data_IF_529998708195
#
_entry.id   IF_529998708195
#
_cell.length_a   1.000
_cell.length_b   1.000
_cell.length_c   1.000
_cell.angle_alpha   90.00
_cell.angle_beta   90.00
_cell.angle_gamma   90.00
#
_symmetry.space_group_name_H-M   'P 1'
#
loop_
_entity.id
_entity.type
_entity.pdbx_description
1 polymer ?
#
# COMPACT_ATOMS: atom_id res chain seq x y z
N UNK A 1 -3.90 28.49 6.55
CA UNK A 1 -4.86 26.89 6.42
C UNK A 1 -6.13 27.31 6.62
N UNK A 2 -7.12 26.87 5.88
CA UNK A 2 -8.39 27.18 5.87
C UNK A 2 -9.24 26.20 6.72
N UNK A 3 -9.95 27.00 7.63
CA UNK A 3 -10.69 25.82 8.72
C UNK A 3 -12.34 26.36 7.68
N UNK A 4 -12.77 25.01 7.55
CA UNK A 4 -14.30 25.11 7.14
C UNK A 4 -15.24 24.53 8.40
N UNK A 5 -16.17 25.02 8.41
CA UNK A 5 -17.40 24.56 8.97
C UNK A 5 -18.83 24.16 8.73
N UNK A 6 -19.05 23.19 9.39
CA UNK A 6 -20.00 21.83 8.05
C UNK A 6 -21.59 22.75 8.86
N UNK A 7 -22.22 22.23 7.68
CA UNK A 7 -23.79 22.67 8.05
C UNK A 7 -24.36 21.54 9.24
N UNK A 8 -25.69 21.90 9.42
CA UNK A 8 -26.00 21.02 9.90
C UNK A 8 -26.32 19.29 9.62
N UNK A 9 -25.96 18.50 10.51
CA UNK A 9 -26.52 17.11 10.48
C UNK A 9 -24.97 16.34 10.22
N UNK A 10 -23.83 17.06 10.00
CA UNK A 10 -22.07 17.13 9.62
C UNK A 10 -21.54 17.07 10.73
N UNK A 11 -21.13 16.47 11.87
CA UNK A 11 -20.49 16.61 12.40
C UNK A 11 -18.84 16.57 12.68
N UNK A 12 -18.40 15.88 11.43
CA UNK A 12 -17.17 15.58 10.70
C UNK A 12 -16.85 14.77 10.14
N UNK A 13 -15.70 15.37 9.05
CA UNK A 13 -15.60 15.19 7.45
C UNK A 13 -13.84 14.64 7.53
N UNK A 14 -13.30 13.76 7.17
CA UNK A 14 -12.10 13.48 6.96
C UNK A 14 -11.87 12.79 5.61
N UNK A 15 -10.63 13.13 5.06
CA UNK A 15 -10.27 12.32 3.72
C UNK A 15 -10.07 13.15 2.49
N UNK A 16 -9.67 12.68 1.77
CA UNK A 16 -9.39 13.39 0.12
C UNK A 16 -11.23 13.85 0.06
N UNK A 17 -10.85 15.01 -0.38
CA UNK A 17 -12.19 15.61 -1.02
C UNK A 17 -12.07 15.92 -2.51
N UNK A 18 -10.76 16.00 -3.31
CA UNK A 18 -10.49 16.19 -4.48
C UNK A 18 -10.43 14.57 -5.42
N UNK A 19 -11.31 15.22 -6.47
CA UNK A 19 -11.79 14.39 -7.51
C UNK A 19 -10.66 13.29 -7.90
N UNK A 20 -10.48 12.19 -8.68
CA UNK A 20 -9.38 11.39 -9.64
C UNK A 20 -8.71 12.61 -10.63
N UNK A 21 -7.39 12.55 -10.77
CA UNK A 21 -6.63 13.04 -12.16
C UNK A 21 -6.10 14.35 -11.64
N UNK A 22 -6.61 14.88 -10.62
CA UNK A 22 -6.50 16.50 -9.81
C UNK A 22 -4.84 16.34 -8.90
N UNK A 23 -3.68 15.70 -8.76
CA UNK A 23 -3.04 15.69 -7.85
C UNK A 23 -2.58 17.21 -7.52
N UNK A 24 -2.92 18.22 -8.11
CA UNK A 24 -2.21 19.95 -7.68
C UNK A 24 -3.39 20.42 -6.49
N UNK A 25 -4.81 19.94 -6.72
CA UNK A 25 -5.84 20.34 -6.20
C UNK A 25 -6.63 19.00 -5.39
N UNK A 26 -5.30 17.63 -4.72
CA UNK A 26 -5.72 17.33 -3.91
C UNK A 26 -5.72 17.72 -2.41
N UNK A 27 -7.13 17.99 -1.66
CA UNK A 27 -7.33 18.33 -0.45
C UNK A 27 -8.20 17.69 0.31
N UNK A 28 -7.54 17.77 1.75
CA UNK A 28 -8.04 16.70 2.58
C UNK A 28 -8.26 17.16 4.39
N UNK A 29 -9.18 16.90 4.50
CA UNK A 29 -9.92 17.49 5.65
C UNK A 29 -9.40 16.79 6.95
N UNK A 30 -8.75 17.07 7.75
CA UNK A 30 -8.33 16.36 9.29
C UNK A 30 -8.62 17.16 9.94
N UNK A 31 -8.51 16.26 11.61
CA UNK A 31 -9.06 17.13 12.61
C UNK A 31 -7.84 16.64 13.84
N UNK A 32 -7.35 17.52 14.44
CA UNK A 32 -5.90 17.09 15.07
C UNK A 32 -6.59 16.46 16.39
N UNK A 33 -6.26 15.48 16.90
CA UNK A 33 -6.82 14.66 18.03
C UNK A 33 -5.40 14.84 19.11
N UNK A 34 -5.80 15.33 19.99
CA UNK A 34 -4.45 15.15 21.33
C UNK A 34 -4.98 13.65 21.79
N UNK A 35 -3.94 13.28 22.42
CA UNK A 35 -3.62 12.06 22.72
C UNK A 35 -2.64 11.97 24.18
N UNK A 36 -3.79 10.70 25.26
CA UNK A 36 -2.94 10.58 26.28
C UNK A 36 -1.46 9.81 26.35
N UNK A 37 -0.78 9.39 26.70
CA UNK A 37 0.44 8.36 27.18
C UNK A 37 -0.18 6.92 26.56
N UNK A 38 -1.57 6.40 26.89
CA UNK A 38 -2.18 5.69 26.57
C UNK A 38 -2.64 4.94 25.69
N UNK A 39 -2.64 6.71 24.40
CA UNK A 39 -2.96 6.19 23.06
C UNK A 39 -4.57 6.65 23.17
N UNK A 40 -5.08 7.00 24.19
CA UNK A 40 -6.74 7.47 23.89
C UNK A 40 -6.91 9.03 23.87
N UNK A 41 -7.95 9.08 22.74
CA UNK A 41 -8.23 10.85 22.30
C UNK A 41 -8.45 11.20 23.69
N UNK A 42 -7.86 12.43 24.27
CA UNK A 42 -8.18 13.26 25.36
C UNK A 42 -9.16 14.51 24.77
N UNK A 43 -8.86 14.95 23.87
CA UNK A 43 -9.50 16.87 23.26
C UNK A 43 -8.99 15.83 21.93
N UNK A 44 -10.55 17.07 21.21
CA UNK A 44 -10.05 16.74 19.49
C UNK A 44 -10.33 18.44 19.08
N UNK A 45 -9.44 18.98 18.29
CA UNK A 45 -9.11 19.96 17.69
C UNK A 45 -9.65 20.61 16.61
N UNK A 46 -10.02 21.73 16.13
CA UNK A 46 -10.70 22.45 15.02
C UNK A 46 -10.53 21.32 13.83
N UNK A 47 -11.50 21.34 13.02
CA UNK A 47 -11.61 20.45 11.31
C UNK A 47 -10.79 21.64 10.91
N UNK A 48 -9.72 21.22 10.23
CA UNK A 48 -8.66 21.84 9.03
C UNK A 48 -9.21 21.33 7.87
N UNK A 49 -8.67 22.09 6.88
CA UNK A 49 -8.72 21.98 5.22
C UNK A 49 -7.49 22.33 4.73
N UNK A 50 -6.63 21.31 4.38
CA UNK A 50 -5.04 21.32 3.63
C UNK A 50 -4.83 20.53 1.95
N UNK A 51 -3.93 21.31 1.87
CA UNK A 51 -3.65 20.97 0.16
C UNK A 51 -2.24 19.72 0.60
N UNK A 52 -2.63 18.74 0.02
CA UNK A 52 -1.35 17.70 0.39
C UNK A 52 -0.12 18.22 -0.83
N UNK A 53 0.99 18.52 -0.12
CA UNK A 53 2.01 18.67 -1.23
C UNK A 53 2.38 17.57 -1.96
N UNK A 54 2.81 17.47 -3.17
CA UNK A 54 3.43 16.44 -3.98
C UNK A 54 5.15 16.68 -3.32
N UNK A 55 5.59 15.57 -3.29
CA UNK A 55 7.06 15.22 -2.79
C UNK A 55 7.60 15.93 -4.47
N UNK A 56 7.81 17.37 -4.55
CA UNK A 56 9.44 17.82 -5.77
C UNK A 56 10.65 16.97 -5.33
N UNK A 57 10.87 16.28 -6.68
CA UNK A 57 12.16 15.64 -6.49
C UNK A 57 13.54 16.09 -7.13
N UNK A 58 13.54 17.29 -7.82
CA UNK A 58 14.30 18.07 -7.88
C UNK A 58 15.08 18.92 -6.62
N UNK A 59 14.09 18.69 -5.79
CA UNK A 59 14.33 19.50 -4.22
C UNK A 59 14.87 18.87 -3.05
N UNK A 60 13.76 17.51 -3.46
CA UNK A 60 14.10 16.41 -2.33
C UNK A 60 14.12 15.24 -3.16
N UNK A 61 15.42 15.18 -3.49
CA UNK A 61 15.55 13.54 -4.10
C UNK A 61 15.58 11.98 -3.31
N UNK A 62 15.16 11.52 -4.24
CA UNK A 62 15.24 9.91 -3.89
C UNK A 62 16.43 9.62 -3.13
N UNK A 63 16.94 9.11 -1.83
CA UNK A 63 17.76 8.27 -0.76
C UNK A 63 18.22 7.16 -2.15
N UNK A 64 19.47 6.96 -1.68
CA UNK A 64 20.09 5.38 -2.24
C UNK A 64 18.92 4.56 -2.06
N UNK A 65 18.43 4.20 -0.67
CA UNK A 65 18.17 3.28 0.00
C UNK A 65 16.63 2.90 -1.28
N UNK A 66 15.85 3.88 -1.62
CA UNK A 66 14.93 4.69 -2.04
C UNK A 66 14.96 4.00 -3.50
N UNK A 67 15.92 4.55 -4.25
CA UNK A 67 16.23 4.31 -5.60
C UNK A 67 16.48 2.59 -5.95
N UNK A 68 17.28 2.05 -4.51
CA UNK A 68 17.00 0.56 -4.82
C UNK A 68 15.78 -0.63 -4.40
N UNK A 69 15.13 0.16 -3.56
CA UNK A 69 13.95 0.22 -3.05
C UNK A 69 12.66 -0.25 -4.87
N UNK A 70 13.31 0.77 -5.48
CA UNK A 70 12.53 0.98 -6.73
C UNK A 70 12.83 0.25 -7.40
N UNK A 71 13.85 0.40 -7.62
CA UNK A 71 14.58 -0.64 -8.26
C UNK A 71 14.42 -2.53 -8.27
N UNK A 72 14.37 -2.87 -7.08
CA UNK A 72 13.79 -3.68 -6.84
C UNK A 72 12.47 -4.42 -7.08
N UNK A 73 11.54 -3.46 -6.62
CA UNK A 73 10.36 -3.73 -6.97
C UNK A 73 9.75 -3.61 -8.80
N UNK A 74 10.30 -2.71 -9.26
CA UNK A 74 10.67 -2.93 -10.65
C UNK A 74 10.69 -4.39 -11.43
N UNK A 75 12.00 -4.55 -10.70
CA UNK A 75 12.28 -5.50 -11.55
C UNK A 75 11.61 -6.80 -11.38
N UNK A 76 10.85 -7.15 -9.88
CA UNK A 76 9.76 -8.02 -9.38
C UNK A 76 8.73 -7.86 -10.40
N UNK A 77 7.98 -6.49 -10.61
CA UNK A 77 6.89 -6.15 -11.49
C UNK A 77 6.55 -6.73 -12.97
N UNK A 78 8.18 -6.36 -13.31
CA UNK A 78 8.54 -6.96 -14.55
C UNK A 78 8.50 -8.76 -15.19
N UNK A 79 8.48 -9.57 -13.76
CA UNK A 79 9.29 -10.82 -13.64
C UNK A 79 7.74 -11.15 -13.73
N UNK A 80 7.03 -11.08 -12.76
CA UNK A 80 5.88 -11.55 -12.49
C UNK A 80 4.65 -11.04 -13.23
N UNK A 81 4.88 -10.17 -14.62
CA UNK A 81 4.18 -10.10 -15.58
C UNK A 81 4.39 -11.22 -16.63
N UNK A 82 5.45 -10.81 -16.85
CA UNK A 82 6.34 -12.15 -17.94
C UNK A 82 6.02 -13.56 -17.34
N UNK A 83 6.01 -13.88 -16.09
CA UNK A 83 4.78 -15.16 -15.43
C UNK A 83 3.92 -14.88 -15.74
N UNK A 84 3.03 -14.03 -15.81
CA UNK A 84 1.68 -14.11 -15.35
C UNK A 84 1.31 -14.49 -17.05
N UNK A 85 1.61 -13.47 -17.87
CA UNK A 85 1.08 -13.58 -19.63
C UNK A 85 1.53 -14.66 -19.93
N UNK A 86 2.48 -14.92 -19.64
CA UNK A 86 2.85 -16.80 -20.75
C UNK A 86 2.55 -17.63 -19.71
N UNK A 87 1.96 -18.51 -20.18
CA UNK A 87 1.05 -19.56 -19.20
C UNK A 87 2.68 -21.17 -19.66
N UNK A 88 3.38 -21.14 -20.86
CA UNK A 88 4.50 -21.68 -20.84
C UNK A 88 5.33 -21.36 -20.03
N UNK A 89 5.96 -20.76 -19.34
CA UNK A 89 6.82 -19.79 -18.39
C UNK A 89 6.96 -21.24 -17.43
N UNK A 90 8.35 -21.80 -17.27
CA UNK A 90 8.56 -22.44 -16.34
C UNK A 90 8.06 -22.88 -15.12
N UNK A 91 7.79 -21.52 -14.34
CA UNK A 91 7.40 -21.29 -13.22
C UNK A 91 5.83 -20.95 -12.76
N UNK A 92 5.01 -20.91 -14.06
CA UNK A 92 4.14 -20.30 -14.15
C UNK A 92 3.18 -21.98 -13.21
N UNK A 93 3.02 -22.95 -13.43
CA UNK A 93 2.58 -24.22 -13.51
C UNK A 93 2.55 -24.02 -11.80
N UNK A 94 3.70 -24.26 -11.69
CA UNK A 94 4.30 -24.24 -10.09
C UNK A 94 3.52 -23.05 -8.96
N UNK A 95 3.73 -21.48 -9.48
CA UNK A 95 2.82 -20.50 -8.87
C UNK A 95 1.40 -20.92 -9.02
N UNK A 96 0.91 -21.28 -9.65
CA UNK A 96 -0.55 -21.64 -9.94
C UNK A 96 -1.50 -22.24 -9.09
N UNK A 97 -0.51 -23.74 -8.96
CA UNK A 97 -0.87 -24.55 -8.33
C UNK A 97 -0.73 -23.75 -6.53
N UNK A 98 0.23 -22.99 -6.28
CA UNK A 98 0.41 -22.27 -5.04
C UNK A 98 -0.75 -21.93 -4.54
N UNK A 99 -0.71 -20.57 -5.63
CA UNK A 99 -2.01 -19.68 -5.10
C UNK A 99 -3.41 -20.54 -5.02
N UNK A 100 -3.79 -21.42 -6.33
CA UNK A 100 -4.59 -22.42 -5.70
C UNK A 100 -5.03 -23.33 -4.65
N UNK A 101 -3.73 -23.64 -4.27
CA UNK A 101 -3.75 -24.50 -2.75
C UNK A 101 -4.27 -23.77 -1.56
N UNK A 102 -3.92 -22.17 -1.42
CA UNK A 102 -4.60 -21.33 -0.63
C UNK A 102 -6.07 -21.54 -0.36
N UNK A 103 -6.57 -21.42 -1.08
CA UNK A 103 -8.24 -21.22 -1.01
C UNK A 103 -8.57 -22.72 -0.93
N UNK A 104 -7.58 -24.24 -0.64
CA UNK A 104 -8.86 -25.10 -0.56
C UNK A 104 -7.92 -25.76 0.79
N UNK A 105 -7.78 -24.78 1.84
CA UNK A 105 -7.68 -25.01 3.70
C UNK A 105 -6.30 -24.70 4.04
N UNK A 106 -5.87 -23.68 3.43
CA UNK A 106 -4.60 -22.49 4.08
C UNK A 106 -4.23 -21.85 3.33
N UNK A 107 -3.28 -20.97 3.60
CA UNK A 107 -2.67 -20.37 3.52
C UNK A 107 -1.01 -20.54 2.70
N UNK A 108 -0.55 -20.37 1.84
CA UNK A 108 1.17 -20.16 1.32
C UNK A 108 2.17 -20.16 2.67
N UNK A 109 3.06 -21.68 3.05
CA UNK A 109 3.72 -21.25 3.88
C UNK A 109 4.74 -19.98 3.85
N UNK A 110 5.10 -20.23 2.84
CA UNK A 110 6.41 -19.43 2.66
C UNK A 110 6.11 -17.92 2.48
N UNK A 111 5.09 -17.52 2.35
CA UNK A 111 4.88 -16.04 2.37
C UNK A 111 4.13 -15.36 3.35
N UNK A 112 3.41 -16.41 4.50
CA UNK A 112 2.94 -16.52 5.97
C UNK A 112 4.11 -16.73 6.68
N UNK A 113 5.08 -17.33 6.63
CA UNK A 113 6.22 -17.57 7.38
C UNK A 113 6.52 -16.25 8.36
N UNK A 114 6.81 -16.35 9.85
CA UNK A 114 6.86 -15.22 10.80
C UNK A 114 5.53 -14.44 11.09
N UNK A 115 4.66 -14.81 10.57
CA UNK A 115 3.04 -13.91 10.67
C UNK A 115 2.22 -14.59 11.46
N UNK A 116 2.30 -13.49 12.33
CA UNK A 116 0.71 -13.99 13.09
C UNK A 116 -0.42 -13.88 12.96
N UNK A 117 -0.70 -13.68 11.78
CA UNK A 117 -1.85 -13.08 11.00
C UNK A 117 -1.89 -14.28 9.56
N UNK A 118 -2.41 -15.10 9.60
CA UNK A 118 -2.27 -15.81 7.91
C UNK A 118 -3.32 -14.91 6.59
N UNK A 119 -2.70 -14.57 5.77
CA UNK A 119 -3.15 -14.26 4.79
C UNK A 119 -3.16 -15.07 3.64
N UNK A 120 -4.11 -14.69 2.68
CA UNK A 120 -4.60 -15.39 1.55
C UNK A 120 -4.55 -14.19 0.42
N UNK A 121 -3.69 -14.33 -0.28
CA UNK A 121 -4.11 -13.62 -2.17
C UNK A 121 -5.18 -14.03 -2.62
N UNK A 122 -5.70 -12.98 -2.98
CA UNK A 122 -6.84 -13.70 -4.03
C UNK A 122 -6.65 -13.16 -5.24
N UNK A 123 -5.97 -12.78 -5.87
CA UNK A 123 -5.25 -12.01 -7.01
C UNK A 123 -3.99 -12.86 -7.03
N UNK A 124 -3.78 -13.56 -8.29
CA UNK A 124 -2.63 -14.45 -8.53
C UNK A 124 -1.66 -13.17 -9.03
N UNK A 125 -1.36 -12.38 -10.11
CA UNK A 125 -0.77 -11.31 -9.89
C UNK A 125 0.09 -10.82 -8.66
N UNK A 126 -0.90 -10.46 -7.77
CA UNK A 126 -0.57 -10.58 -6.41
C UNK A 126 0.33 -10.60 -6.07
N UNK A 127 -0.12 -12.04 -5.85
CA UNK A 127 1.02 -13.63 -5.17
C UNK A 127 2.07 -13.64 -6.28
N UNK A 128 2.02 -13.57 -7.37
CA UNK A 128 3.23 -14.01 -8.15
C UNK A 128 4.24 -12.60 -7.65
N UNK A 129 4.10 -11.56 -7.72
CA UNK A 129 4.46 -10.54 -7.32
C UNK A 129 5.30 -10.47 -5.92
N UNK A 130 4.42 -11.18 -4.37
CA UNK A 130 4.87 -11.18 -3.49
C UNK A 130 5.71 -12.81 -3.13
N UNK A 131 5.80 -13.36 -3.75
CA UNK A 131 6.86 -14.55 -3.63
C UNK A 131 7.87 -13.92 -4.64
N UNK A 132 8.04 -13.27 -5.55
CA UNK A 132 9.24 -13.36 -6.33
C UNK A 132 9.68 -11.62 -5.36
N UNK A 133 9.43 -11.12 -4.88
CA UNK A 133 10.03 -10.06 -3.61
C UNK A 133 10.70 -10.37 -2.35
N UNK A 134 9.99 -11.79 -2.28
CA UNK A 134 10.25 -12.25 -0.56
C UNK A 134 11.50 -13.14 -0.95
N UNK A 135 11.56 -13.87 -2.21
CA UNK A 135 12.84 -14.41 -2.64
C UNK A 135 14.00 -13.63 -2.24
N UNK A 136 13.16 -12.38 -3.15
CA UNK A 136 15.12 -11.69 -3.30
C UNK A 136 15.48 -10.93 -2.37
N UNK A 137 14.23 -10.82 -1.26
CA UNK A 137 14.58 -10.78 0.23
C UNK A 137 15.76 -11.70 0.45
N UNK A 138 15.46 -12.71 0.41
CA UNK A 138 16.05 -14.07 1.18
C UNK A 138 17.78 -14.28 0.34
N UNK A 139 17.55 -14.08 -1.16
CA UNK A 139 18.92 -13.65 -1.84
C UNK A 139 19.53 -12.81 -1.35
N UNK A 140 19.19 -11.55 -0.86
CA UNK A 140 19.97 -10.27 -0.65
C UNK A 140 20.13 -10.50 1.04
#
# INVERSE_FOLDING_TARGET
>A
MSKAELSVGIDTLRGKLSGKGRPDSSMVMRIKSYRDEKGRIIMMGPQELYRLKKRDYKYNPRTEAEEKQAGIWQAVCREASAIVKDKEHPRYAELRERWNAQFNGGCDAFLNEGRKEKKIYGMFPVFVRMVLLKERKQAG
#
